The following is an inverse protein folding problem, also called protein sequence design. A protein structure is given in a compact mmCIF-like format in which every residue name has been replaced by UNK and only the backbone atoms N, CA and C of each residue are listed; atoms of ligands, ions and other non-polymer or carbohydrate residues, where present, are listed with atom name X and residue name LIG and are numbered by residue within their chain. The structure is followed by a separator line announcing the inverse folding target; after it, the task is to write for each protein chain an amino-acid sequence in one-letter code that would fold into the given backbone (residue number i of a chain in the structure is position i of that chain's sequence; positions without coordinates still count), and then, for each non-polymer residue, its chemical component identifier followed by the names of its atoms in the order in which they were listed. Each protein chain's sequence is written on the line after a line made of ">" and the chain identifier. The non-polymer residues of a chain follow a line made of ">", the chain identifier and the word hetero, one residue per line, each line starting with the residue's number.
data_IF_578279960051
#
_entry.id   IF_578279960051
#
_cell.length_a   1.000
_cell.length_b   1.000
_cell.length_c   1.000
_cell.angle_alpha   90.00
_cell.angle_beta   90.00
_cell.angle_gamma   90.00
#
_symmetry.space_group_name_H-M   'P 1'
#
loop_
_entity.id
_entity.type
_entity.pdbx_description
1 polymer ?
#
# COMPACT_ATOMS: atom_id res chain seq x y z
N UNK A 1 -2.42 2.15 6.15
CA UNK A 1 -1.87 3.05 7.07
C UNK A 1 -1.19 2.66 8.15
N UNK A 2 -1.69 1.97 9.39
CA UNK A 2 -1.28 1.43 10.46
C UNK A 2 -0.17 0.95 10.35
N UNK A 3 0.09 0.06 9.38
CA UNK A 3 0.95 -0.87 9.17
C UNK A 3 2.56 -0.26 8.75
N UNK A 4 2.19 0.43 7.88
CA UNK A 4 3.51 1.88 7.82
C UNK A 4 3.67 2.72 8.74
N UNK A 5 2.95 3.10 9.70
CA UNK A 5 3.14 3.40 10.71
C UNK A 5 4.08 2.85 11.18
N UNK A 6 3.76 1.75 11.58
CA UNK A 6 4.65 0.55 13.27
C UNK A 6 5.99 0.66 12.64
N UNK A 7 6.12 0.10 11.07
CA UNK A 7 7.14 0.02 10.26
C UNK A 7 8.67 0.88 10.47
N UNK A 8 7.48 2.47 10.11
CA UNK A 8 8.71 3.86 10.41
C UNK A 8 9.18 3.69 11.22
N UNK A 9 8.04 3.43 12.80
CA UNK A 9 9.14 3.80 13.86
C UNK A 9 10.35 2.80 14.41
N UNK A 10 9.43 1.33 13.82
CA UNK A 10 10.68 0.59 13.31
C UNK A 10 12.35 0.85 13.09
N UNK A 11 12.20 1.51 11.95
CA UNK A 11 12.87 1.95 10.82
C UNK A 11 13.64 3.27 10.99
N UNK A 12 12.79 3.73 12.11
CA UNK A 12 13.49 5.52 12.72
C UNK A 12 13.53 6.34 11.57
N UNK A 13 12.27 6.44 10.65
CA UNK A 13 12.34 7.45 9.15
C UNK A 13 11.13 8.03 9.67
N UNK A 14 10.68 9.14 9.00
CA UNK A 14 10.02 10.50 9.00
C UNK A 14 8.40 9.79 8.77
N UNK A 15 7.84 9.32 10.03
CA UNK A 15 6.33 8.66 10.36
C UNK A 15 5.16 9.50 9.82
N UNK A 16 5.53 10.94 10.32
CA UNK A 16 4.56 11.95 9.71
C UNK A 16 4.40 11.90 8.17
N UNK A 17 5.63 11.88 7.24
CA UNK A 17 5.28 11.73 6.10
C UNK A 17 4.74 10.53 5.69
N UNK A 18 6.02 9.32 6.13
CA UNK A 18 5.04 8.28 5.73
C UNK A 18 3.40 7.62 5.90
N UNK A 19 2.65 8.66 7.43
CA UNK A 19 1.60 7.96 7.16
C UNK A 19 0.99 8.51 6.02
N UNK A 20 1.13 10.47 6.02
CA UNK A 20 0.88 11.25 5.09
C UNK A 20 0.85 10.05 3.53
N UNK A 21 1.74 10.05 3.22
CA UNK A 21 1.50 9.18 1.82
C UNK A 21 1.16 7.85 2.25
N UNK A 22 1.08 6.81 3.25
CA UNK A 22 -0.06 6.01 2.74
C UNK A 22 -0.86 6.50 2.87
N UNK A 23 -1.68 7.59 3.71
CA UNK A 23 -2.90 7.82 3.13
C UNK A 23 -3.38 8.47 1.85
N UNK A 24 -2.54 8.36 1.11
CA UNK A 24 -2.88 9.56 -0.53
C UNK A 24 -2.29 8.47 -1.72
N UNK A 25 -1.50 7.51 -1.23
CA UNK A 25 -0.58 7.03 -1.87
C UNK A 25 -1.79 6.41 -3.14
N UNK A 26 -3.09 5.90 -2.97
CA UNK A 26 -3.91 5.37 -3.76
C UNK A 26 -5.47 6.53 -4.23
N UNK A 27 -5.61 7.61 -4.15
CA UNK A 27 -5.84 9.04 -4.32
C UNK A 27 -6.33 8.86 -5.22
N UNK A 28 -5.92 8.42 -6.63
CA UNK A 28 -5.97 8.58 -7.98
C UNK A 28 -7.18 7.49 -8.34
N UNK A 29 -7.87 6.47 -7.69
CA UNK A 29 -8.49 5.02 -7.72
C UNK A 29 -9.86 6.03 -7.25
N UNK A 30 -10.12 7.35 -6.33
CA UNK A 30 -10.80 7.58 -6.09
C UNK A 30 -11.64 8.11 -7.27
N UNK A 31 -11.25 8.67 -8.11
CA UNK A 31 -11.45 9.48 -9.62
C UNK A 31 -11.60 8.01 -10.81
N UNK A 32 -10.49 7.20 -10.79
CA UNK A 32 -10.40 6.49 -11.58
C UNK A 32 -10.94 5.21 -11.31
N UNK A 33 -11.28 5.05 -10.46
CA UNK A 33 -11.87 3.45 -9.66
C UNK A 33 -10.21 2.20 -9.47
N UNK A 34 -10.70 0.94 -9.20
CA UNK A 34 -9.89 0.54 -9.08
C UNK A 34 -9.70 0.18 -10.52
N UNK A 35 -7.88 0.36 -10.64
CA UNK A 35 -7.65 -0.39 -11.75
C UNK A 35 -6.59 -1.36 -11.54
N UNK A 36 -6.94 -2.51 -12.29
CA UNK A 36 -6.49 -3.78 -11.26
C UNK A 36 -4.89 -3.37 -12.42
N UNK A 37 -3.87 -4.62 -11.54
CA UNK A 37 -2.64 -4.48 -11.92
C UNK A 37 -2.73 -4.90 -13.78
N UNK A 38 -3.17 -5.81 -14.36
CA UNK A 38 -3.23 -5.55 -15.41
C UNK A 38 -3.60 -5.24 -16.39
N UNK A 39 -4.09 -3.39 -16.03
CA UNK A 39 -4.45 -2.81 -16.41
C UNK A 39 -2.93 -2.02 -16.94
N UNK A 40 -1.93 -1.85 -16.40
CA UNK A 40 -0.59 -1.58 -16.64
C UNK A 40 -0.35 -2.39 -17.59
N UNK A 41 -0.49 -3.16 -18.43
CA UNK A 41 0.15 -4.06 -19.50
C UNK A 41 -0.42 -3.68 -20.28
N UNK A 42 -1.66 -3.29 -20.29
CA UNK A 42 -2.72 -2.82 -21.52
C UNK A 42 -2.41 -1.64 -21.66
N UNK A 43 -2.39 -0.24 -20.51
CA UNK A 43 -2.28 1.48 -21.20
C UNK A 43 -0.31 1.37 -21.02
N UNK A 44 0.33 1.04 -20.16
CA UNK A 44 1.79 1.03 -19.97
C UNK A 44 1.81 1.89 -18.80
N UNK A 45 3.02 1.62 -18.59
CA UNK A 45 3.37 2.56 -17.27
C UNK A 45 2.86 4.17 -17.33
N UNK A 46 3.81 4.44 -18.55
CA UNK A 46 3.59 5.76 -18.38
C UNK A 46 2.56 6.46 -18.19
N UNK A 47 2.09 5.72 -18.92
CA UNK A 47 0.39 6.15 -19.45
C UNK A 47 -0.32 6.64 -17.79
N UNK A 48 -0.76 5.24 -17.34
CA UNK A 48 -1.06 5.12 -16.13
C UNK A 48 -0.42 6.00 -14.66
N UNK A 49 0.82 6.07 -15.14
CA UNK A 49 1.37 7.16 -13.91
C UNK A 49 0.99 8.77 -14.40
N UNK A 50 0.71 8.96 -15.72
CA UNK A 50 0.10 10.36 -16.34
C UNK A 50 -1.17 10.37 -15.97
N UNK A 51 -2.11 9.50 -16.00
CA UNK A 51 -3.62 9.67 -15.98
C UNK A 51 -3.53 9.81 -14.51
N UNK A 52 -3.01 8.81 -13.18
CA UNK A 52 -2.92 9.17 -12.30
C UNK A 52 -2.45 10.25 -11.80
N UNK A 53 -1.71 10.67 -12.05
CA UNK A 53 -1.53 12.24 -11.72
C UNK A 53 -1.98 13.69 -12.22
N UNK A 54 -3.23 13.47 -13.20
CA UNK A 54 -3.68 14.12 -13.48
C UNK A 54 -5.70 13.95 -12.68
N UNK A 55 -5.79 12.46 -12.02
CA UNK A 55 -6.56 12.18 -11.63
C UNK A 55 -6.58 13.09 -9.52
N UNK A 56 -4.63 12.51 -8.97
CA UNK A 56 -4.92 13.14 -8.05
C UNK A 56 -4.68 14.53 -7.73
N UNK A 57 -4.34 15.34 -9.17
CA UNK A 57 -3.94 16.62 -8.99
C UNK A 57 -5.69 17.65 -9.03
N UNK A 58 -6.58 16.85 -9.53
CA UNK A 58 -7.95 17.15 -9.65
C UNK A 58 -8.28 17.29 -8.33
N UNK A 59 -8.05 16.27 -7.42
CA UNK A 59 -8.21 16.88 -5.93
C UNK A 59 -7.75 17.60 -5.04
N UNK A 60 -6.20 17.28 -5.47
CA UNK A 60 -5.46 18.59 -4.23
C UNK A 60 -5.73 19.86 -5.20
N UNK A 61 -6.44 20.47 -6.33
CA UNK A 61 -6.86 21.30 -6.77
C UNK A 61 -7.97 22.42 -5.71
N UNK A 62 -8.68 20.76 -4.83
CA UNK A 62 -9.70 21.54 -3.37
C UNK A 62 -9.08 21.94 -2.70
N UNK A 63 -7.82 21.55 -2.20
CA UNK A 63 -7.03 21.76 -1.00
C UNK A 63 -6.87 23.19 -0.69
N UNK A 64 -6.93 23.87 0.38
CA UNK A 64 -5.89 25.11 0.47
C UNK A 64 -4.54 25.18 0.08
N UNK A 65 -4.28 26.61 -0.45
CA UNK A 65 -2.99 26.61 -1.53
C UNK A 65 -1.64 26.14 -0.50
N UNK A 66 -1.89 26.78 0.96
CA UNK A 66 -0.70 26.68 1.61
C UNK A 66 -0.55 25.02 1.75
N UNK A 67 -1.37 23.66 1.61
CA UNK A 67 -0.79 22.76 1.50
C UNK A 67 -1.00 21.62 0.74
N UNK A 68 -1.91 22.66 -0.40
CA UNK A 68 -1.48 21.64 -1.75
C UNK A 68 0.16 20.85 -2.22
N UNK A 69 0.90 21.83 -1.94
CA UNK A 69 2.66 21.54 -2.60
C UNK A 69 2.69 20.75 -1.79
N UNK A 70 2.81 20.60 -0.46
CA UNK A 70 3.18 19.58 0.44
C UNK A 70 2.80 17.71 0.02
N UNK A 71 1.33 17.71 0.01
CA UNK A 71 0.39 16.69 -0.28
C UNK A 71 0.88 16.32 -1.62
N UNK A 72 1.05 17.23 -3.17
CA UNK A 72 1.75 17.22 -4.03
C UNK A 72 2.92 16.57 -4.06
N UNK A 73 4.00 16.77 -3.68
CA UNK A 73 5.37 16.23 -3.43
C UNK A 73 5.59 15.19 -2.71
N UNK A 74 4.75 14.81 -2.03
CA UNK A 74 4.55 13.84 -0.98
C UNK A 74 3.89 12.71 -1.96
N UNK A 75 2.93 12.79 -3.03
CA UNK A 75 2.73 11.66 -4.25
C UNK A 75 3.42 11.96 -4.83
N UNK A 76 4.41 12.93 -5.69
CA UNK A 76 5.58 12.26 -6.64
C UNK A 76 6.33 11.62 -6.28
N UNK A 77 6.87 12.03 -4.67
CA UNK A 77 8.12 11.15 -3.96
C UNK A 77 7.51 9.86 -3.79
N UNK A 78 6.14 9.25 -3.76
CA UNK A 78 5.79 8.09 -3.40
C UNK A 78 5.95 7.39 -4.93
N UNK A 79 5.40 8.06 -5.95
CA UNK A 79 5.58 7.50 -7.36
C UNK A 79 6.80 7.34 -7.84
N UNK A 80 7.94 8.09 -7.29
CA UNK A 80 8.87 8.37 -7.79
C UNK A 80 9.85 6.88 -7.24
N UNK A 81 9.00 6.71 -5.92
CA UNK A 81 9.60 5.36 -5.17
C UNK A 81 11.16 4.82 -4.86
N UNK A 82 12.22 6.45 -4.83
CA UNK A 82 13.12 6.14 -4.55
C UNK A 82 13.66 6.18 -2.97
N UNK A 83 12.72 7.30 -2.12
CA UNK A 83 13.24 7.33 -1.09
C UNK A 83 12.81 6.30 -0.35
N UNK A 84 13.12 6.43 1.05
CA UNK A 84 13.30 5.53 1.94
C UNK A 84 11.65 5.05 2.67
N UNK A 85 11.06 6.56 2.65
CA UNK A 85 9.77 6.18 3.29
C UNK A 85 8.80 5.77 1.95
N UNK A 86 9.27 6.40 0.78
CA UNK A 86 8.16 5.81 -0.14
C UNK A 86 8.32 3.86 -0.42
N UNK A 87 9.41 3.58 -0.44
CA UNK A 87 9.82 2.11 -0.24
C UNK A 87 9.08 1.58 0.74
N UNK A 88 8.71 2.30 1.79
CA UNK A 88 8.47 1.61 3.16
C UNK A 88 6.95 1.31 2.42
N UNK A 89 6.41 2.46 2.46
CA UNK A 89 5.18 2.58 1.98
C UNK A 89 4.31 1.51 0.90
N UNK A 90 5.24 1.34 0.19
CA UNK A 90 5.09 0.03 -0.73
C UNK A 90 5.08 -1.16 -0.69
N UNK A 91 5.85 -1.48 0.31
CA UNK A 91 6.16 -2.80 1.34
C UNK A 91 4.93 -2.52 2.44
N UNK A 92 4.91 -1.93 3.23
CA UNK A 92 3.40 -2.05 3.75
C UNK A 92 2.26 -2.21 3.00
N UNK A 93 2.06 -1.41 1.97
CA UNK A 93 0.86 -1.92 1.14
C UNK A 93 0.89 -3.39 0.56
N UNK A 94 2.18 -3.86 0.00
CA UNK A 94 2.02 -5.14 -0.43
C UNK A 94 1.91 -6.44 0.72
N UNK A 95 2.37 -6.02 2.02
CA UNK A 95 2.27 -6.61 3.61
C UNK A 95 0.52 -7.01 3.87
N UNK A 96 -0.25 -5.75 3.69
CA UNK A 96 -1.77 -5.39 3.77
C UNK A 96 -2.36 -6.29 2.83
N UNK A 97 -1.83 -6.02 1.36
CA UNK A 97 -2.47 -7.31 0.46
C UNK A 97 -2.38 -8.60 0.47
N UNK A 98 -0.82 -9.07 0.81
CA UNK A 98 -0.68 -10.24 0.90
C UNK A 98 -1.31 -11.10 2.07
N UNK A 99 -1.63 -10.32 3.47
CA UNK A 99 -2.24 -10.63 4.86
C UNK A 99 -3.77 -11.12 4.10
N UNK A 100 -4.12 -9.94 3.42
CA UNK A 100 -5.45 -9.93 3.17
C UNK A 100 -5.71 -11.34 1.85
N UNK A 101 -4.81 -11.55 0.64
CA UNK A 101 -4.59 -12.87 0.67
C UNK A 101 -5.35 -14.21 1.07
N UNK A 102 -4.04 -13.97 2.46
CA UNK A 102 -3.90 -15.65 3.06
C UNK A 102 -5.06 -15.90 3.82
N UNK A 103 -5.83 -14.88 4.08
CA UNK A 103 -7.18 -15.28 4.61
C UNK A 103 -8.71 -15.44 4.01
N UNK A 104 -8.15 -14.67 2.59
CA UNK A 104 -8.88 -15.45 1.61
C UNK A 104 -9.12 -16.86 1.17
N UNK A 105 -7.50 -17.16 1.18
CA UNK A 105 -7.54 -18.83 1.42
C UNK A 105 -7.88 -19.67 2.56
N UNK A 106 -8.14 -19.20 3.45
CA UNK A 106 -8.75 -19.80 4.79
C UNK A 106 -9.94 -19.73 4.35
N UNK A 107 -10.51 -18.81 3.99
CA UNK A 107 -12.07 -18.91 3.69
C UNK A 107 -12.45 -19.93 2.39
N UNK A 108 -11.59 -20.70 1.76
CA UNK A 108 -11.79 -21.15 0.33
C UNK A 108 -12.00 -20.93 -0.92
N UNK A 109 -11.23 -19.64 -0.80
CA UNK A 109 -11.19 -18.94 -2.57
C UNK A 109 -9.69 -19.23 -2.45
N UNK A 110 -9.27 -20.14 -3.97
CA UNK A 110 -8.41 -20.83 -4.74
C UNK A 110 -7.61 -19.74 -5.76
N UNK A 111 -6.22 -20.24 -5.73
CA UNK A 111 -5.67 -19.29 -6.92
C UNK A 111 -4.90 -18.07 -6.43
N UNK A 112 -5.02 -17.79 -5.35
CA UNK A 112 -4.09 -16.51 -4.17
C UNK A 112 -2.93 -17.40 -4.00
N UNK A 113 -2.29 -18.25 -4.05
CA UNK A 113 -0.98 -18.71 -4.31
C UNK A 113 -0.18 -18.13 -5.27
N UNK A 114 -0.44 -18.44 -6.37
CA UNK A 114 0.11 -17.73 -7.86
C UNK A 114 0.63 -16.61 -7.71
N UNK A 115 -0.92 -15.67 -7.09
CA UNK A 115 -0.71 -14.25 -6.93
C UNK A 115 0.35 -13.67 -6.10
N UNK A 116 0.22 -14.78 -4.57
CA UNK A 116 1.64 -14.35 -4.06
C UNK A 116 2.95 -14.61 -4.65
N UNK A 117 3.37 -15.46 -5.10
CA UNK A 117 4.28 -15.80 -5.47
C UNK A 117 5.08 -14.75 -6.81
N UNK A 118 4.35 -14.82 -7.40
CA UNK A 118 4.17 -13.79 -8.70
C UNK A 118 4.81 -11.96 -7.97
N UNK A 119 3.80 -11.71 -7.00
CA UNK A 119 3.98 -10.55 -6.29
C UNK A 119 5.53 -10.64 -5.33
N UNK A 120 5.62 -11.23 -5.18
CA UNK A 120 6.71 -11.45 -4.04
C UNK A 120 8.25 -12.31 -4.73
N UNK A 121 8.11 -12.42 -5.97
CA UNK A 121 9.23 -12.24 -7.05
C UNK A 121 9.32 -10.91 -7.48
N UNK A 122 8.38 -9.88 -8.05
CA UNK A 122 8.75 -8.58 -8.49
C UNK A 122 8.95 -7.22 -7.85
N UNK A 123 8.93 -8.10 -6.48
CA UNK A 123 9.01 -6.99 -5.03
C UNK A 123 10.36 -7.42 -4.18
N UNK A 124 10.69 -8.13 -4.29
CA UNK A 124 12.38 -8.79 -3.67
C UNK A 124 12.88 -8.18 -2.02
N UNK A 125 11.95 -8.24 -1.51
CA UNK A 125 12.16 -6.96 -0.49
C UNK A 125 11.54 -7.78 1.09
N UNK A 126 10.21 -8.75 1.41
CA UNK A 126 9.93 -9.54 2.33
C UNK A 126 9.50 -11.32 1.77
N UNK A 127 10.19 -12.13 2.33
CA UNK A 127 10.05 -13.85 2.11
C UNK A 127 8.22 -13.79 2.34
N UNK A 128 8.18 -14.90 1.94
CA UNK A 128 6.32 -15.74 2.22
C UNK A 128 6.72 -16.02 3.78
N UNK A 129 7.66 -16.36 4.17
CA UNK A 129 7.87 -16.58 5.65
C UNK A 129 7.50 -15.39 7.12
N UNK A 130 7.78 -14.16 5.92
CA UNK A 130 7.70 -13.15 6.83
C UNK A 130 6.56 -12.73 6.77
N UNK A 131 5.54 -13.23 5.43
CA UNK A 131 3.64 -12.75 5.24
C UNK A 131 3.67 -13.74 6.49
N UNK A 132 3.60 -15.08 6.80
CA UNK A 132 3.05 -16.06 7.15
C UNK A 132 3.08 -15.52 8.57
N UNK A 133 4.44 -14.88 9.19
CA UNK A 133 4.57 -14.81 10.56
C UNK A 133 4.17 -13.56 11.18
N UNK A 134 4.04 -12.51 10.22
CA UNK A 134 3.34 -11.36 10.63
C UNK A 134 1.86 -11.81 10.10
N UNK A 135 1.49 -12.30 9.37
CA UNK A 135 -0.15 -12.92 9.32
C UNK A 135 -0.46 -13.46 10.85
N UNK A 136 0.54 -14.57 11.22
CA UNK A 136 0.18 -15.58 12.43
C UNK A 136 0.09 -14.53 13.35
N UNK A 137 0.51 -13.35 13.75
CA UNK A 137 1.09 -12.55 14.62
C UNK A 137 -0.48 -11.18 14.76
N UNK A 138 -0.83 -10.88 13.18
CA UNK A 138 -2.04 -10.31 13.14
C UNK A 138 -3.65 -11.40 13.52
N UNK A 139 -3.42 -12.32 13.23
CA UNK A 139 -4.22 -13.18 13.84
C UNK A 139 -4.02 -13.23 15.17
N UNK A 140 -3.21 -13.91 15.99
CA UNK A 140 -3.30 -13.87 16.99
C UNK A 140 -3.83 -12.42 18.30
N UNK A 141 -3.56 -10.86 17.58
CA UNK A 141 -3.92 -10.26 17.78
C UNK A 141 -5.78 -10.02 17.97
N UNK A 142 -5.77 -10.03 16.84
CA UNK A 142 -7.18 -10.37 16.25
C UNK A 142 -8.18 -10.91 17.59
N UNK A 143 -7.56 -12.10 17.63
CA UNK A 143 -8.06 -12.96 18.17
C UNK A 143 -8.50 -12.75 19.74
N UNK A 144 -7.28 -11.99 20.31
CA UNK A 144 -7.51 -11.49 21.81
C UNK A 144 -8.48 -10.48 21.97
N UNK A 145 -8.66 -9.01 20.84
CA UNK A 145 -9.66 -8.59 20.99
C UNK A 145 -10.88 -9.14 20.89
N UNK A 146 -11.49 -10.39 19.71
CA UNK A 146 -12.64 -10.71 19.92
C UNK A 146 -12.75 -11.75 21.43
N UNK A 147 -11.53 -12.03 22.69
CA UNK A 147 -12.07 -12.45 23.50
C UNK A 147 -12.30 -11.46 24.66
N UNK A 148 -12.14 -10.05 24.21
CA UNK A 148 -12.12 -8.73 24.96
C UNK A 148 -13.30 -8.20 24.79
N UNK A 149 -14.11 -8.23 23.51
CA UNK A 149 -15.25 -7.52 23.69
C UNK A 149 -16.49 -8.59 24.05
N UNK A 150 -16.45 -9.78 24.61
CA UNK A 150 -17.12 -10.93 25.56
C UNK A 150 -17.33 -10.29 26.45
#
# INVERSE_FOLDING_TARGET
>A
VLLATILSDLEKVDTAKVARMALIHDLAESVLGDMPQQATSIVGRKEKEFFEGVAVKKVFEKLPEEIRGLYWSTWEEFVDGKSREAKLVRKADWLERSIQALEYMEQGYKGLEEYLEEENRNKGEVTFETVEKLGGSVRKALSLLKRVNR
#
